data_IF_086653384883
#
_entry.id   IF_086653384883
#
_cell.length_a   1.000
_cell.length_b   1.000
_cell.length_c   1.000
_cell.angle_alpha   90.00
_cell.angle_beta   90.00
_cell.angle_gamma   90.00
#
_symmetry.space_group_name_H-M   'P 1'
#
loop_
_entity.id
_entity.type
_entity.pdbx_description
1 polymer ?
2 non-polymer ?
#
# COMPACT_ATOMS: atom_id res chain seq x y z
N UNK A 6 1.91 25.74 -18.15
CA UNK A 6 2.64 24.80 -17.29
C UNK A 6 1.88 23.48 -17.23
N UNK A 7 2.56 22.36 -17.47
CA UNK A 7 1.94 21.02 -17.39
C UNK A 7 1.71 20.68 -15.92
N UNK A 8 0.52 20.15 -15.60
CA UNK A 8 0.22 19.70 -14.22
C UNK A 8 0.71 18.27 -13.85
N UNK A 9 2.02 18.11 -13.53
CA UNK A 9 2.66 16.80 -13.33
C UNK A 9 2.53 16.48 -11.84
N UNK A 10 1.98 15.31 -11.51
CA UNK A 10 1.86 14.80 -10.13
C UNK A 10 2.46 13.40 -10.11
N UNK A 11 2.90 12.94 -8.95
CA UNK A 11 3.36 11.54 -8.84
C UNK A 11 2.35 10.88 -7.89
N UNK A 12 2.09 9.57 -8.02
CA UNK A 12 1.23 8.75 -7.11
C UNK A 12 1.95 7.44 -6.78
N UNK A 13 1.99 7.09 -5.48
CA UNK A 13 2.68 5.89 -4.99
C UNK A 13 1.95 4.70 -5.59
N UNK A 14 2.70 3.72 -6.12
CA UNK A 14 2.13 2.51 -6.74
C UNK A 14 2.24 1.31 -5.79
N UNK A 15 3.37 1.14 -5.12
CA UNK A 15 3.60 0.00 -4.19
C UNK A 15 4.97 0.17 -3.51
N UNK A 16 5.35 -0.86 -2.72
CA UNK A 16 6.67 -0.91 -2.05
C UNK A 16 7.65 -1.50 -3.04
N UNK A 17 8.93 -1.19 -2.90
CA UNK A 17 9.99 -1.73 -3.79
C UNK A 17 10.64 -2.88 -3.03
N UNK A 18 10.33 -4.11 -3.41
CA UNK A 18 10.92 -5.30 -2.76
C UNK A 18 11.09 -6.44 -3.78
N UNK A 19 12.10 -7.28 -3.58
CA UNK A 19 12.30 -8.47 -4.45
C UNK A 19 11.12 -9.42 -4.21
N UNK A 20 10.53 -9.93 -5.29
CA UNK A 20 9.38 -10.85 -5.19
C UNK A 20 9.86 -12.30 -5.37
N UNK A 21 9.77 -13.09 -4.31
CA UNK A 21 10.23 -14.51 -4.33
C UNK A 21 9.31 -15.38 -5.20
N UNK A 22 8.00 -15.11 -5.18
CA UNK A 22 6.99 -15.94 -5.89
C UNK A 22 6.77 -15.41 -7.31
N UNK A 23 7.74 -14.63 -7.78
CA UNK A 23 7.74 -13.90 -9.07
C UNK A 23 7.80 -14.85 -10.26
N UNK A 24 7.22 -14.41 -11.39
CA UNK A 24 7.23 -15.16 -12.68
C UNK A 24 8.54 -14.87 -13.41
N UNK A 25 9.27 -15.95 -13.77
CA UNK A 25 10.60 -15.92 -14.42
C UNK A 25 10.38 -15.81 -15.93
N UNK A 26 11.47 -15.85 -16.72
CA UNK A 26 11.45 -15.89 -18.20
C UNK A 26 10.83 -14.58 -18.73
N UNK A 27 10.35 -14.58 -19.97
CA UNK A 27 9.81 -13.33 -20.56
C UNK A 27 8.48 -13.53 -21.24
N UNK A 28 7.39 -13.33 -20.49
CA UNK A 28 6.01 -13.31 -21.05
C UNK A 28 5.59 -11.86 -21.31
N UNK A 29 6.42 -10.89 -20.87
CA UNK A 29 6.15 -9.43 -21.01
C UNK A 29 4.71 -9.08 -20.61
N UNK A 80 6.78 12.02 -0.33
CA UNK A 80 6.51 11.49 1.03
C UNK A 80 6.39 9.97 0.96
N UNK A 81 7.36 9.28 1.57
CA UNK A 81 7.42 7.80 1.70
C UNK A 81 8.22 7.24 0.53
N UNK A 82 9.03 6.22 0.81
CA UNK A 82 9.87 5.52 -0.19
C UNK A 82 8.97 4.60 -0.99
N UNK A 83 9.34 4.29 -2.23
CA UNK A 83 8.53 3.40 -3.08
C UNK A 83 8.65 3.75 -4.57
N UNK A 84 7.83 3.08 -5.39
CA UNK A 84 7.71 3.34 -6.83
C UNK A 84 6.47 4.22 -7.01
N UNK A 85 6.62 5.32 -7.76
CA UNK A 85 5.47 6.23 -8.03
C UNK A 85 5.18 6.19 -9.53
N UNK A 86 3.90 6.33 -9.87
CA UNK A 86 3.51 6.61 -11.28
C UNK A 86 3.73 8.12 -11.45
N UNK A 87 4.23 8.55 -12.61
CA UNK A 87 4.29 9.99 -12.94
C UNK A 87 3.15 10.30 -13.93
N UNK A 88 2.23 11.16 -13.53
CA UNK A 88 1.05 11.50 -14.37
C UNK A 88 0.89 13.02 -14.42
N UNK A 89 0.25 13.50 -15.47
CA UNK A 89 -0.05 14.94 -15.67
C UNK A 89 -1.54 15.02 -15.95
N UNK A 90 -2.23 16.02 -15.41
CA UNK A 90 -3.70 16.19 -15.63
C UNK A 90 -3.99 16.59 -17.09
N UNK A 91 -4.97 15.92 -17.72
CA UNK A 91 -5.39 16.23 -19.11
C UNK A 91 -6.84 16.67 -19.18
N UNK A 92 -7.28 17.07 -20.37
CA UNK A 92 -8.70 17.49 -20.60
C UNK A 92 -9.64 16.31 -20.34
N UNK A 93 -9.26 15.11 -20.81
CA UNK A 93 -10.07 13.87 -20.57
C UNK A 93 -9.80 13.33 -19.16
N UNK A 94 -8.53 13.28 -18.75
CA UNK A 94 -8.15 12.84 -17.40
C UNK A 94 -6.64 12.83 -17.24
N UNK A 95 -6.12 12.11 -16.24
CA UNK A 95 -4.66 12.00 -16.11
C UNK A 95 -4.18 10.95 -17.12
N UNK A 96 -2.93 11.07 -17.55
CA UNK A 96 -2.26 10.08 -18.43
C UNK A 96 -0.91 9.75 -17.78
N UNK A 97 -0.51 8.49 -17.76
CA UNK A 97 0.78 8.11 -17.13
C UNK A 97 1.91 8.21 -18.14
N UNK A 98 2.89 9.05 -17.87
CA UNK A 98 4.02 9.33 -18.80
C UNK A 98 5.30 8.66 -18.30
N UNK A 99 5.40 8.34 -17.02
CA UNK A 99 6.62 7.65 -16.52
C UNK A 99 6.41 7.02 -15.16
N UNK A 100 7.50 6.47 -14.61
CA UNK A 100 7.50 5.86 -13.26
C UNK A 100 8.74 6.39 -12.54
N UNK A 101 8.67 6.54 -11.23
CA UNK A 101 9.83 7.02 -10.45
C UNK A 101 10.05 6.20 -9.20
N UNK A 102 11.25 6.30 -8.67
CA UNK A 102 11.67 5.54 -7.47
C UNK A 102 11.89 6.57 -6.36
N UNK A 103 11.24 6.42 -5.22
CA UNK A 103 11.51 7.30 -4.06
C UNK A 103 12.41 6.54 -3.08
N UNK A 104 13.60 7.09 -2.85
CA UNK A 104 14.59 6.51 -1.92
C UNK A 104 15.33 7.67 -1.24
N UNK A 105 15.39 7.62 0.09
CA UNK A 105 16.12 8.60 0.95
C UNK A 105 15.62 10.03 0.72
N UNK A 106 14.30 10.20 0.54
CA UNK A 106 13.71 11.54 0.38
C UNK A 106 14.06 12.18 -0.95
N UNK A 107 14.65 11.42 -1.89
CA UNK A 107 14.98 11.92 -3.25
C UNK A 107 14.20 11.14 -4.32
N UNK A 108 13.58 11.84 -5.25
CA UNK A 108 12.80 11.18 -6.33
C UNK A 108 13.68 11.01 -7.56
N UNK A 109 13.76 9.80 -8.09
CA UNK A 109 14.61 9.44 -9.25
C UNK A 109 13.67 9.09 -10.40
N UNK A 110 13.91 9.63 -11.60
CA UNK A 110 13.07 9.29 -12.79
C UNK A 110 13.88 9.59 -14.04
N UNK A 111 13.34 9.23 -15.20
CA UNK A 111 13.96 9.48 -16.52
C UNK A 111 13.79 10.95 -16.86
N UNK A 112 14.82 11.58 -17.43
CA UNK A 112 14.72 13.00 -17.86
C UNK A 112 13.56 13.21 -18.84
N UNK A 113 13.43 12.31 -19.81
CA UNK A 113 12.41 12.42 -20.88
C UNK A 113 11.01 12.36 -20.30
N UNK A 114 10.79 11.65 -19.18
CA UNK A 114 9.42 11.60 -18.60
C UNK A 114 9.07 12.97 -18.03
N UNK A 115 9.92 13.51 -17.15
CA UNK A 115 9.67 14.78 -16.41
C UNK A 115 10.00 15.99 -17.29
N UNK A 116 11.06 15.87 -18.09
CA UNK A 116 11.54 16.95 -19.02
C UNK A 116 11.97 18.19 -18.21
N UNK A 117 12.16 18.02 -16.88
CA UNK A 117 12.59 19.08 -15.95
C UNK A 117 11.43 19.77 -15.27
N UNK A 118 10.21 19.40 -15.63
CA UNK A 118 8.99 20.07 -15.12
C UNK A 118 8.89 19.82 -13.62
N UNK A 119 8.28 20.77 -12.90
CA UNK A 119 8.10 20.65 -11.43
C UNK A 119 7.06 19.55 -11.18
N UNK A 120 7.21 18.82 -10.06
CA UNK A 120 6.31 17.68 -9.75
C UNK A 120 5.47 18.00 -8.50
N UNK A 121 4.18 17.73 -8.56
CA UNK A 121 3.27 17.92 -7.40
C UNK A 121 3.16 16.56 -6.68
N UNK A 122 3.56 16.52 -5.43
CA UNK A 122 3.37 15.35 -4.54
C UNK A 122 2.56 15.85 -3.33
N UNK A 123 1.40 15.24 -3.07
CA UNK A 123 0.55 15.70 -1.94
C UNK A 123 0.18 17.17 -2.18
N UNK A 124 0.34 18.02 -1.15
CA UNK A 124 0.11 19.47 -1.26
C UNK A 124 1.39 20.24 -1.48
N UNK A 125 2.50 19.52 -1.56
CA UNK A 125 3.85 20.12 -1.70
C UNK A 125 4.34 19.89 -3.13
N UNK A 126 5.04 20.90 -3.65
CA UNK A 126 5.73 20.86 -4.96
C UNK A 126 7.15 20.37 -4.65
N UNK A 127 7.50 19.25 -5.28
CA UNK A 127 8.84 18.60 -5.21
C UNK A 127 9.63 19.13 -6.44
N UNK A 128 10.89 19.60 -6.31
CA UNK A 128 11.57 20.31 -7.45
C UNK A 128 12.97 19.75 -7.74
N UNK A 129 13.43 19.80 -9.01
CA UNK A 129 14.66 19.13 -9.45
C UNK A 129 15.99 19.69 -8.92
N UNK A 130 16.94 18.79 -8.66
CA UNK A 130 18.24 19.11 -8.01
C UNK A 130 19.34 18.85 -9.02
N UNK A 131 19.28 17.72 -9.75
CA UNK A 131 20.35 17.31 -10.70
C UNK A 131 19.71 16.53 -11.84
N UNK A 132 20.35 16.54 -13.02
CA UNK A 132 19.88 15.75 -14.18
C UNK A 132 21.03 15.49 -15.15
N UNK A 133 20.88 14.45 -15.97
CA UNK A 133 21.81 14.11 -17.06
C UNK A 133 20.95 13.72 -18.28
N UNK A 134 20.95 14.54 -19.31
CA UNK A 134 20.14 14.27 -20.54
C UNK A 134 20.71 13.06 -21.29
N UNK A 135 22.05 12.94 -21.35
CA UNK A 135 22.75 11.80 -22.00
C UNK A 135 22.36 10.48 -21.35
N UNK A 136 22.33 10.44 -20.01
CA UNK A 136 21.95 9.21 -19.25
C UNK A 136 20.43 9.13 -19.04
N UNK A 137 19.67 10.15 -19.47
CA UNK A 137 18.20 10.20 -19.33
C UNK A 137 17.82 10.01 -17.85
N UNK A 138 18.47 10.73 -16.95
CA UNK A 138 18.26 10.60 -15.48
C UNK A 138 18.00 11.98 -14.89
N UNK A 139 17.03 12.08 -14.00
CA UNK A 139 16.71 13.35 -13.30
C UNK A 139 16.43 13.02 -11.84
N UNK A 140 16.96 13.83 -10.93
CA UNK A 140 16.79 13.62 -9.46
C UNK A 140 16.01 14.83 -8.93
N UNK A 141 15.04 14.59 -8.05
CA UNK A 141 14.21 15.69 -7.51
C UNK A 141 14.45 15.80 -5.99
N UNK A 142 14.71 17.03 -5.53
CA UNK A 142 14.82 17.34 -4.09
C UNK A 142 16.15 16.94 -3.49
N UNK A 143 16.98 16.17 -4.19
CA UNK A 143 18.27 15.72 -3.64
C UNK A 143 19.18 15.11 -4.69
N UNK A 144 20.42 14.76 -4.31
CA UNK A 144 21.39 14.16 -5.25
C UNK A 144 20.89 12.77 -5.64
N UNK A 145 21.37 12.18 -6.73
CA UNK A 145 21.06 10.77 -7.12
C UNK A 145 21.48 9.83 -5.98
N UNK A 146 20.54 9.00 -5.48
CA UNK A 146 20.77 8.12 -4.31
C UNK A 146 20.92 6.65 -4.74
N UNK A 147 20.75 6.35 -6.03
CA UNK A 147 20.77 4.92 -6.48
C UNK A 147 22.16 4.53 -6.94
N UNK A 148 22.92 3.89 -6.05
CA UNK A 148 24.33 3.48 -6.33
C UNK A 148 24.41 1.99 -6.67
N UNK A 149 23.30 1.24 -6.57
CA UNK A 149 23.27 -0.21 -6.79
C UNK A 149 23.77 -0.60 -8.17
N UNK A 150 24.53 -1.68 -8.26
CA UNK A 150 25.15 -2.17 -9.53
C UNK A 150 24.76 -3.63 -9.75
N UNK A 151 24.59 -4.03 -11.01
CA UNK A 151 24.29 -5.44 -11.37
C UNK A 151 25.53 -6.32 -11.25
N UNK A 152 25.33 -7.58 -10.85
CA UNK A 152 26.43 -8.57 -10.67
C UNK A 152 27.05 -8.81 -12.05
N UNK A 153 26.19 -8.84 -13.07
CA UNK A 153 26.58 -9.18 -14.46
C UNK A 153 26.17 -10.64 -14.77
N UNK A 154 25.98 -11.48 -13.74
CA UNK A 154 25.63 -12.90 -13.94
C UNK A 154 24.28 -13.26 -13.38
N UNK A 155 23.88 -12.62 -12.28
CA UNK A 155 22.62 -12.92 -11.53
C UNK A 155 21.39 -12.43 -12.31
N UNK A 156 20.25 -13.09 -12.06
CA UNK A 156 18.94 -12.72 -12.63
C UNK A 156 18.37 -11.50 -11.89
N UNK A 157 17.50 -10.74 -12.54
CA UNK A 157 16.95 -9.49 -11.93
C UNK A 157 15.43 -9.51 -12.02
N UNK A 158 14.77 -8.66 -11.25
CA UNK A 158 13.30 -8.50 -11.31
C UNK A 158 13.00 -7.06 -11.72
N UNK A 159 12.09 -6.87 -12.67
CA UNK A 159 11.67 -5.52 -13.08
C UNK A 159 10.34 -5.26 -12.34
N UNK A 160 10.30 -4.20 -11.55
CA UNK A 160 9.00 -3.80 -10.99
C UNK A 160 8.31 -2.91 -12.01
N UNK A 161 7.51 -3.52 -12.88
CA UNK A 161 6.76 -2.89 -14.00
C UNK A 161 5.56 -2.11 -13.47
N UNK A 162 5.12 -1.09 -14.21
CA UNK A 162 3.98 -0.23 -13.85
C UNK A 162 3.26 0.18 -15.13
N UNK A 163 2.73 -0.79 -15.87
CA UNK A 163 2.02 -0.43 -17.11
C UNK A 163 1.05 0.72 -16.74
N UNK A 164 0.91 1.76 -17.58
CA UNK A 164 -0.21 2.69 -17.42
C UNK A 164 -1.53 1.88 -17.33
N UNK A 165 -2.18 1.98 -16.15
CA UNK A 165 -3.56 1.46 -15.95
C UNK A 165 -3.55 0.02 -15.45
N UNK A 166 -2.38 -0.45 -15.04
CA UNK A 166 -2.18 -1.88 -14.70
C UNK A 166 -1.53 -1.95 -13.32
N UNK A 167 -1.86 -2.97 -12.55
CA UNK A 167 -1.26 -3.19 -11.22
C UNK A 167 0.25 -3.32 -11.43
N UNK A 168 1.08 -2.83 -10.48
CA UNK A 168 2.51 -3.12 -10.49
C UNK A 168 2.73 -4.61 -10.33
N UNK A 169 3.65 -5.17 -11.10
CA UNK A 169 4.00 -6.61 -11.01
C UNK A 169 5.52 -6.72 -11.09
N UNK A 170 6.08 -7.77 -10.49
CA UNK A 170 7.54 -8.01 -10.57
C UNK A 170 7.72 -9.14 -11.57
N UNK A 171 8.63 -8.95 -12.52
CA UNK A 171 8.93 -10.02 -13.54
C UNK A 171 10.41 -10.39 -13.42
N UNK A 172 10.70 -11.67 -13.26
CA UNK A 172 12.10 -12.14 -13.16
C UNK A 172 12.64 -12.41 -14.57
N UNK A 173 13.77 -11.82 -14.94
CA UNK A 173 14.39 -12.04 -16.27
C UNK A 173 15.92 -11.90 -16.15
N UNK A 174 16.66 -12.50 -17.09
CA UNK A 174 18.12 -12.29 -17.19
C UNK A 174 18.42 -11.24 -18.26
N UNK A 175 19.04 -10.09 -17.94
CA UNK A 175 19.34 -9.06 -18.92
C UNK A 175 20.37 -9.54 -19.95
N UNK A 176 20.19 -9.16 -21.23
CA UNK A 176 21.14 -9.45 -22.33
C UNK A 176 22.41 -8.62 -22.18
N UNK A 177 23.58 -9.23 -22.36
CA UNK A 177 24.85 -8.54 -22.07
C UNK A 177 25.50 -8.17 -23.40
N UNK A 178 25.84 -6.89 -23.56
CA UNK A 178 26.51 -6.37 -24.78
C UNK A 178 27.68 -5.49 -24.34
N UNK A 179 28.77 -5.53 -25.11
CA UNK A 179 29.99 -4.73 -24.90
C UNK A 179 29.71 -3.28 -25.32
N UNK A 180 30.45 -2.34 -24.72
CA UNK A 180 30.43 -0.90 -25.08
C UNK A 180 31.81 -0.31 -24.81
N UNK A 181 32.06 0.90 -25.31
CA UNK A 181 33.39 1.56 -25.14
C UNK A 181 33.62 1.86 -23.65
N UNK A 182 32.54 2.08 -22.91
CA UNK A 182 32.56 2.39 -21.45
C UNK A 182 32.35 1.12 -20.61
N UNK A 183 32.50 -0.07 -21.21
CA UNK A 183 32.38 -1.33 -20.44
C UNK A 183 31.05 -2.05 -20.67
N UNK A 184 31.05 -3.37 -20.51
CA UNK A 184 29.88 -4.22 -20.85
C UNK A 184 28.64 -3.69 -20.12
N UNK A 185 27.50 -3.68 -20.82
CA UNK A 185 26.21 -3.20 -20.21
C UNK A 185 25.12 -4.27 -20.38
N UNK A 186 24.13 -4.25 -19.49
CA UNK A 186 23.03 -5.22 -19.52
C UNK A 186 21.79 -4.57 -20.10
N UNK A 187 21.13 -5.23 -21.05
CA UNK A 187 19.94 -4.65 -21.67
C UNK A 187 18.70 -5.41 -21.22
N UNK A 188 17.71 -4.70 -20.67
CA UNK A 188 16.42 -5.33 -20.28
C UNK A 188 15.36 -4.75 -21.21
N UNK A 189 14.93 -5.50 -22.21
CA UNK A 189 13.89 -5.00 -23.18
C UNK A 189 12.71 -5.97 -23.25
N UNK A 190 11.52 -5.48 -22.89
CA UNK A 190 10.31 -6.33 -22.80
C UNK A 190 9.17 -5.59 -23.49
N UNK A 191 8.05 -6.27 -23.73
CA UNK A 191 6.88 -5.65 -24.40
C UNK A 191 6.03 -4.91 -23.37
N UNK A 192 6.43 -3.69 -23.04
CA UNK A 192 5.72 -2.84 -22.06
C UNK A 192 5.44 -1.48 -22.72
N UNK A 193 4.40 -0.79 -22.26
CA UNK A 193 4.04 0.55 -22.78
C UNK A 193 5.14 1.57 -22.43
N UNK A 194 5.14 2.74 -23.11
CA UNK A 194 6.10 3.84 -22.88
C UNK A 194 6.00 4.40 -21.46
N UNK A 195 4.78 4.51 -20.95
CA UNK A 195 4.48 5.11 -19.64
C UNK A 195 5.10 4.30 -18.50
N UNK A 196 5.60 3.09 -18.83
CA UNK A 196 6.30 2.17 -17.91
C UNK A 196 7.74 2.66 -17.69
N UNK A 197 8.17 3.67 -18.43
CA UNK A 197 9.58 4.14 -18.39
C UNK A 197 9.91 4.64 -17.00
N UNK A 198 11.08 4.30 -16.49
CA UNK A 198 11.49 4.69 -15.13
C UNK A 198 11.15 3.64 -14.10
N UNK A 199 10.48 2.57 -14.51
CA UNK A 199 10.17 1.42 -13.64
C UNK A 199 11.47 0.86 -13.08
N UNK A 200 11.62 0.72 -11.74
CA UNK A 200 12.87 0.22 -11.14
C UNK A 200 13.20 -1.25 -11.40
N UNK A 201 14.48 -1.50 -11.70
CA UNK A 201 15.06 -2.85 -11.89
C UNK A 201 15.84 -3.18 -10.63
N UNK A 202 15.46 -4.27 -9.96
CA UNK A 202 16.07 -4.60 -8.64
C UNK A 202 16.85 -5.90 -8.75
N UNK A 203 17.92 -6.01 -7.96
CA UNK A 203 18.72 -7.26 -7.78
C UNK A 203 18.14 -8.11 -6.63
N UNK A 204 18.82 -9.23 -6.31
CA UNK A 204 18.44 -10.22 -5.27
C UNK A 204 18.43 -9.58 -3.87
N UNK A 205 19.29 -8.61 -3.63
CA UNK A 205 19.31 -7.84 -2.36
C UNK A 205 18.09 -6.92 -2.25
N UNK A 206 17.43 -6.63 -3.37
CA UNK A 206 16.27 -5.72 -3.39
C UNK A 206 16.65 -4.28 -3.64
N UNK A 207 17.94 -4.00 -3.89
CA UNK A 207 18.44 -2.66 -4.29
C UNK A 207 18.05 -2.35 -5.75
N UNK A 208 17.92 -1.07 -6.08
CA UNK A 208 17.57 -0.67 -7.47
C UNK A 208 18.85 -0.57 -8.31
N UNK A 209 18.99 -1.43 -9.33
CA UNK A 209 20.22 -1.53 -10.17
C UNK A 209 19.99 -0.80 -11.51
N UNK A 210 18.72 -0.43 -11.79
CA UNK A 210 18.47 0.26 -13.06
C UNK A 210 17.04 0.75 -13.18
N UNK A 211 16.80 1.65 -14.14
CA UNK A 211 15.44 2.14 -14.45
C UNK A 211 15.06 1.66 -15.85
N UNK A 212 13.85 1.13 -16.02
CA UNK A 212 13.41 0.54 -17.31
C UNK A 212 13.52 1.59 -18.42
N UNK A 213 14.45 1.39 -19.35
CA UNK A 213 14.81 2.41 -20.37
C UNK A 213 16.11 2.06 -21.10
N UNK A 227 20.24 -0.61 -20.57
CA UNK A 227 20.42 0.61 -19.74
C UNK A 227 20.88 0.22 -18.33
N UNK A 228 21.17 -1.06 -18.07
CA UNK A 228 21.56 -1.57 -16.73
C UNK A 228 23.08 -1.70 -16.59
N UNK A 229 23.73 -0.71 -15.95
CA UNK A 229 25.21 -0.72 -15.81
C UNK A 229 25.61 -1.89 -14.91
N UNK A 230 26.59 -2.68 -15.33
CA UNK A 230 27.06 -3.83 -14.52
C UNK A 230 28.51 -3.57 -14.05
N UNK A 231 28.79 -3.80 -12.76
CA UNK A 231 30.14 -3.62 -12.20
C UNK A 231 30.62 -4.95 -11.58
N UNK A 232 31.84 -5.37 -11.93
CA UNK A 232 32.42 -6.64 -11.42
C UNK A 232 33.94 -6.51 -11.30
N UNK B 6 -9.99 -1.03 37.94
CA UNK B 6 -10.68 -0.82 36.65
C UNK B 6 -9.66 -0.55 35.55
N UNK B 7 -10.05 -0.90 34.31
CA UNK B 7 -9.15 -0.84 33.14
C UNK B 7 -9.38 0.49 32.44
N UNK B 8 -8.28 1.19 32.13
CA UNK B 8 -8.36 2.49 31.40
C UNK B 8 -8.24 2.24 29.89
N UNK B 9 -9.37 2.05 29.21
CA UNK B 9 -9.43 1.74 27.76
C UNK B 9 -9.62 3.08 27.06
N UNK B 10 -8.71 3.43 26.14
CA UNK B 10 -8.73 4.74 25.45
C UNK B 10 -8.72 4.49 23.94
N UNK B 11 -9.16 5.49 23.17
CA UNK B 11 -9.21 5.43 21.69
C UNK B 11 -8.11 6.32 21.08
N UNK B 12 -7.37 5.79 20.12
CA UNK B 12 -6.36 6.55 19.36
C UNK B 12 -6.64 6.46 17.85
N UNK B 13 -6.79 7.60 17.17
CA UNK B 13 -7.06 7.61 15.71
C UNK B 13 -5.80 7.22 14.95
N UNK B 14 -5.93 6.23 14.06
CA UNK B 14 -4.77 5.67 13.33
C UNK B 14 -4.73 6.17 11.88
N UNK B 15 -5.91 6.43 11.29
CA UNK B 15 -5.94 7.00 9.93
C UNK B 15 -7.40 7.31 9.50
N UNK B 16 -7.57 7.60 8.18
CA UNK B 16 -8.88 7.66 7.50
C UNK B 16 -9.15 6.27 6.92
N UNK B 17 -10.41 5.93 6.65
CA UNK B 17 -10.76 4.61 6.03
C UNK B 17 -11.05 4.85 4.55
N UNK B 18 -10.09 4.55 3.69
CA UNK B 18 -10.23 4.74 2.23
C UNK B 18 -9.61 3.53 1.52
N UNK B 19 -10.17 3.15 0.39
CA UNK B 19 -9.53 2.14 -0.50
C UNK B 19 -8.27 2.75 -1.10
N UNK B 20 -7.15 2.05 -1.04
CA UNK B 20 -5.86 2.53 -1.61
C UNK B 20 -5.40 1.58 -2.74
N UNK B 21 -5.12 2.14 -3.92
CA UNK B 21 -4.64 1.36 -5.10
C UNK B 21 -3.13 1.12 -5.03
N UNK B 22 -2.45 1.74 -4.06
CA UNK B 22 -1.01 1.47 -3.78
C UNK B 22 -0.85 0.26 -2.84
N UNK B 23 -1.96 -0.34 -2.42
CA UNK B 23 -1.98 -1.46 -1.44
C UNK B 23 -1.25 -2.68 -2.01
N UNK B 24 -0.51 -3.38 -1.14
CA UNK B 24 0.18 -4.66 -1.46
C UNK B 24 -0.89 -5.74 -1.70
N UNK B 25 -0.68 -6.57 -2.73
CA UNK B 25 -1.63 -7.64 -3.18
C UNK B 25 -1.28 -8.98 -2.53
N UNK B 26 -2.21 -9.95 -2.59
CA UNK B 26 -2.04 -11.32 -2.02
C UNK B 26 -1.81 -11.26 -0.50
N UNK B 27 -0.67 -11.77 0.00
CA UNK B 27 -0.38 -11.66 1.44
C UNK B 27 1.09 -11.84 1.76
N UNK B 28 1.70 -10.82 2.37
CA UNK B 28 3.08 -10.90 2.93
C UNK B 28 3.00 -10.68 4.44
N UNK B 29 1.82 -10.34 4.97
CA UNK B 29 1.56 -10.15 6.42
C UNK B 29 2.65 -9.30 7.08
N UNK B 80 -16.38 10.68 17.88
CA UNK B 80 -15.99 11.98 17.27
C UNK B 80 -14.92 11.74 16.20
N UNK B 81 -15.22 12.16 14.96
CA UNK B 81 -14.35 12.11 13.75
C UNK B 81 -14.34 10.69 13.20
N UNK B 82 -14.96 10.48 12.03
CA UNK B 82 -15.01 9.18 11.35
C UNK B 82 -13.57 8.72 11.08
N UNK B 83 -13.31 7.40 11.13
CA UNK B 83 -11.99 6.86 10.80
C UNK B 83 -11.68 5.58 11.57
N UNK B 84 -10.47 5.04 11.39
CA UNK B 84 -10.02 3.82 12.09
C UNK B 84 -9.23 4.22 13.32
N UNK B 85 -9.54 3.62 14.48
CA UNK B 85 -8.84 3.91 15.75
C UNK B 85 -8.26 2.61 16.33
N UNK B 86 -7.09 2.69 16.95
CA UNK B 86 -6.53 1.58 17.75
C UNK B 86 -7.27 1.60 19.10
N UNK B 87 -7.54 0.41 19.66
CA UNK B 87 -8.18 0.30 21.00
C UNK B 87 -7.08 0.03 22.02
N UNK B 88 -6.81 1.02 22.87
CA UNK B 88 -5.66 0.92 23.81
C UNK B 88 -6.19 1.04 25.25
N UNK B 89 -5.62 0.23 26.14
CA UNK B 89 -5.89 0.27 27.61
C UNK B 89 -4.51 0.38 28.26
N UNK B 90 -4.38 1.24 29.30
CA UNK B 90 -3.09 1.41 29.99
C UNK B 90 -3.13 0.63 31.30
N UNK B 91 -2.27 -0.37 31.42
CA UNK B 91 -2.06 -1.10 32.68
C UNK B 91 -1.12 -0.32 33.58
N UNK B 92 -0.88 -0.80 34.80
CA UNK B 92 0.04 -0.06 35.70
C UNK B 92 1.43 -0.02 35.05
N UNK B 93 1.82 -1.15 34.43
CA UNK B 93 3.13 -1.28 33.73
C UNK B 93 3.22 -0.29 32.55
N UNK B 94 2.22 -0.26 31.66
CA UNK B 94 2.30 0.64 30.49
C UNK B 94 1.18 0.46 29.47
N UNK B 95 1.35 1.12 28.34
CA UNK B 95 0.43 1.14 27.17
C UNK B 95 0.37 -0.27 26.56
N UNK B 96 -0.76 -0.59 25.92
CA UNK B 96 -0.98 -1.89 25.24
C UNK B 96 -2.14 -1.74 24.24
N UNK B 97 -2.08 -2.40 23.08
CA UNK B 97 -3.19 -2.35 22.11
C UNK B 97 -3.93 -3.68 22.16
N UNK B 98 -5.22 -3.62 22.53
CA UNK B 98 -6.07 -4.84 22.64
C UNK B 98 -6.84 -5.07 21.32
N UNK B 99 -6.90 -4.07 20.43
CA UNK B 99 -7.67 -4.23 19.17
C UNK B 99 -7.82 -2.95 18.38
N UNK B 100 -8.68 -2.98 17.37
CA UNK B 100 -8.91 -1.83 16.47
C UNK B 100 -10.41 -1.63 16.37
N UNK B 101 -10.83 -0.43 16.01
CA UNK B 101 -12.27 -0.11 15.89
C UNK B 101 -12.48 0.90 14.80
N UNK B 102 -13.74 1.07 14.38
CA UNK B 102 -14.10 1.96 13.25
C UNK B 102 -15.15 2.94 13.79
N UNK B 103 -14.90 4.22 13.63
CA UNK B 103 -15.91 5.26 13.98
C UNK B 103 -16.65 5.70 12.72
N UNK B 104 -17.98 5.52 12.70
CA UNK B 104 -18.81 5.89 11.52
C UNK B 104 -20.16 6.42 12.00
N UNK B 105 -20.51 7.64 11.57
CA UNK B 105 -21.80 8.32 11.87
C UNK B 105 -21.97 8.45 13.39
N UNK B 106 -20.90 8.84 14.10
CA UNK B 106 -20.96 9.07 15.55
C UNK B 106 -21.16 7.79 16.34
N UNK B 107 -20.90 6.63 15.73
CA UNK B 107 -20.94 5.34 16.45
C UNK B 107 -19.59 4.65 16.34
N UNK B 108 -19.06 4.14 17.44
CA UNK B 108 -17.80 3.38 17.42
C UNK B 108 -18.12 1.88 17.35
N UNK B 109 -17.51 1.19 16.39
CA UNK B 109 -17.71 -0.24 16.12
C UNK B 109 -16.41 -0.96 16.47
N UNK B 110 -16.51 -2.11 17.14
CA UNK B 110 -15.32 -2.94 17.44
C UNK B 110 -15.82 -4.35 17.73
N UNK B 111 -14.91 -5.26 18.04
CA UNK B 111 -15.21 -6.66 18.43
C UNK B 111 -15.50 -6.69 19.92
N UNK B 112 -16.45 -7.53 20.35
CA UNK B 112 -16.81 -7.66 21.79
C UNK B 112 -15.58 -8.07 22.60
N UNK B 113 -14.82 -9.07 22.15
CA UNK B 113 -13.65 -9.58 22.90
C UNK B 113 -12.55 -8.53 23.13
N UNK B 114 -12.50 -7.46 22.31
CA UNK B 114 -11.49 -6.37 22.47
C UNK B 114 -11.84 -5.51 23.69
N UNK B 115 -13.08 -5.05 23.80
CA UNK B 115 -13.55 -4.16 24.91
C UNK B 115 -14.08 -4.98 26.09
N UNK B 116 -14.73 -6.10 25.79
CA UNK B 116 -15.35 -6.95 26.82
C UNK B 116 -16.38 -6.12 27.60
N UNK B 117 -16.94 -5.11 26.97
CA UNK B 117 -17.98 -4.23 27.53
C UNK B 117 -17.40 -3.06 28.28
N UNK B 118 -16.08 -2.96 28.39
CA UNK B 118 -15.41 -1.89 29.18
C UNK B 118 -15.76 -0.55 28.56
N UNK B 119 -15.82 0.50 29.38
CA UNK B 119 -16.12 1.89 28.92
C UNK B 119 -14.92 2.39 28.09
N UNK B 120 -15.16 3.29 27.14
CA UNK B 120 -14.10 3.81 26.24
C UNK B 120 -13.93 5.30 26.53
N UNK B 121 -12.71 5.83 26.37
CA UNK B 121 -12.47 7.27 26.60
C UNK B 121 -11.81 7.88 25.35
N UNK B 122 -12.18 9.13 25.04
CA UNK B 122 -11.54 9.98 24.01
C UNK B 122 -10.47 10.88 24.67
N UNK B 123 -10.07 11.96 24.00
CA UNK B 123 -9.09 12.90 24.64
C UNK B 123 -9.72 13.48 25.92
N UNK B 124 -10.96 13.97 25.83
CA UNK B 124 -11.69 14.49 27.00
C UNK B 124 -13.00 13.73 27.22
N UNK B 125 -13.62 13.25 26.15
CA UNK B 125 -14.96 12.62 26.16
C UNK B 125 -14.89 11.16 26.60
N UNK B 126 -16.03 10.63 27.05
CA UNK B 126 -16.24 9.21 27.45
C UNK B 126 -17.24 8.58 26.48
N UNK B 127 -17.00 7.33 26.11
CA UNK B 127 -17.89 6.61 25.15
C UNK B 127 -18.74 5.60 25.93
N UNK B 128 -20.07 5.70 25.80
CA UNK B 128 -21.03 4.81 26.54
C UNK B 128 -21.47 3.67 25.62
N UNK B 129 -21.48 2.42 26.11
CA UNK B 129 -21.92 1.29 25.28
C UNK B 129 -23.40 1.44 24.94
N UNK B 130 -23.80 0.94 23.75
CA UNK B 130 -25.22 0.96 23.29
C UNK B 130 -25.69 -0.48 23.03
N UNK B 131 -24.98 -1.22 22.20
CA UNK B 131 -25.42 -2.58 21.84
C UNK B 131 -24.19 -3.48 21.74
N UNK B 132 -24.39 -4.78 21.85
CA UNK B 132 -23.29 -5.74 21.66
C UNK B 132 -23.84 -7.13 21.34
N UNK B 133 -23.04 -7.95 20.65
CA UNK B 133 -23.40 -9.35 20.30
C UNK B 133 -22.21 -10.25 20.57
N UNK B 134 -22.23 -10.96 21.69
CA UNK B 134 -21.05 -11.76 22.14
C UNK B 134 -20.85 -12.90 21.15
N UNK B 135 -21.93 -13.52 20.72
CA UNK B 135 -21.86 -14.63 19.75
C UNK B 135 -21.15 -14.18 18.48
N UNK B 136 -21.53 -13.01 17.93
CA UNK B 136 -20.94 -12.50 16.66
C UNK B 136 -19.67 -11.69 16.94
N UNK B 137 -19.30 -11.57 18.21
CA UNK B 137 -18.10 -10.81 18.67
C UNK B 137 -18.25 -9.37 18.20
N UNK B 138 -19.40 -8.75 18.43
CA UNK B 138 -19.64 -7.35 17.93
C UNK B 138 -20.02 -6.43 19.10
N UNK B 139 -19.44 -5.24 19.13
CA UNK B 139 -19.70 -4.24 20.19
C UNK B 139 -19.94 -2.89 19.51
N UNK B 140 -20.99 -2.17 19.90
CA UNK B 140 -21.24 -0.80 19.38
C UNK B 140 -21.25 0.20 20.55
N UNK B 141 -20.64 1.38 20.36
CA UNK B 141 -20.70 2.44 21.41
C UNK B 141 -21.33 3.71 20.83
N UNK B 142 -22.13 4.40 21.64
CA UNK B 142 -22.68 5.71 21.26
C UNK B 142 -23.90 5.61 20.38
N UNK B 143 -24.27 4.43 19.90
CA UNK B 143 -25.47 4.30 19.02
C UNK B 143 -25.53 2.97 18.28
N UNK B 144 -26.66 2.72 17.60
CA UNK B 144 -26.90 1.42 16.94
C UNK B 144 -25.81 1.14 15.93
N UNK B 145 -25.55 -0.15 15.61
CA UNK B 145 -24.58 -0.58 14.54
C UNK B 145 -24.94 0.12 13.24
N UNK B 146 -23.97 0.81 12.61
CA UNK B 146 -24.15 1.62 11.37
C UNK B 146 -23.48 0.96 10.15
N UNK B 147 -22.77 -0.13 10.30
CA UNK B 147 -22.01 -0.72 9.15
C UNK B 147 -22.91 -1.69 8.40
N UNK B 148 -23.73 -1.19 7.48
CA UNK B 148 -24.65 -2.02 6.65
C UNK B 148 -24.00 -2.48 5.33
N UNK B 149 -22.77 -2.09 5.02
CA UNK B 149 -22.10 -2.59 3.79
C UNK B 149 -21.86 -4.11 3.86
N UNK B 150 -22.19 -4.83 2.78
CA UNK B 150 -22.02 -6.30 2.74
C UNK B 150 -21.21 -6.71 1.49
N UNK B 151 -20.35 -7.72 1.63
CA UNK B 151 -19.57 -8.31 0.51
C UNK B 151 -20.49 -9.05 -0.47
N UNK B 152 -20.15 -9.04 -1.76
CA UNK B 152 -20.94 -9.73 -2.83
C UNK B 152 -20.43 -11.16 -3.04
N UNK B 153 -19.20 -11.47 -2.59
CA UNK B 153 -18.60 -12.81 -2.76
C UNK B 153 -17.74 -12.85 -4.02
N UNK B 154 -17.76 -11.81 -4.86
CA UNK B 154 -16.98 -11.86 -6.10
C UNK B 154 -15.71 -11.00 -6.02
N UNK B 155 -15.86 -9.74 -5.68
CA UNK B 155 -14.75 -8.76 -5.67
C UNK B 155 -13.65 -9.16 -4.66
N UNK B 156 -12.46 -8.58 -4.86
CA UNK B 156 -11.35 -8.60 -3.88
C UNK B 156 -11.66 -7.57 -2.79
N UNK B 157 -11.00 -7.67 -1.64
CA UNK B 157 -11.28 -6.71 -0.56
C UNK B 157 -9.95 -6.11 -0.08
N UNK B 158 -10.05 -5.02 0.65
CA UNK B 158 -8.85 -4.48 1.32
C UNK B 158 -9.01 -4.60 2.83
N UNK B 159 -8.02 -5.16 3.51
CA UNK B 159 -7.97 -5.06 4.98
C UNK B 159 -7.12 -3.84 5.25
N UNK B 160 -7.69 -2.87 5.95
CA UNK B 160 -6.90 -1.73 6.42
C UNK B 160 -6.27 -2.19 7.73
N UNK B 161 -5.18 -2.91 7.66
CA UNK B 161 -4.55 -3.45 8.87
C UNK B 161 -3.97 -2.30 9.69
N UNK B 162 -4.22 -2.33 11.00
CA UNK B 162 -3.62 -1.40 11.97
C UNK B 162 -2.90 -2.25 13.02
N UNK B 163 -1.79 -2.88 12.61
CA UNK B 163 -0.99 -3.72 13.54
C UNK B 163 -0.51 -2.87 14.72
N UNK B 164 -0.54 -3.37 15.98
CA UNK B 164 -0.07 -2.59 17.13
C UNK B 164 1.42 -2.26 17.02
N UNK B 165 1.78 -1.02 17.33
CA UNK B 165 3.16 -0.53 17.21
C UNK B 165 3.56 -0.27 15.76
N UNK B 166 2.65 -0.43 14.80
CA UNK B 166 2.96 -0.24 13.36
C UNK B 166 1.94 0.70 12.73
N UNK B 167 2.37 1.46 11.71
CA UNK B 167 1.49 2.37 10.93
C UNK B 167 0.45 1.54 10.20
N UNK B 168 -0.75 2.09 9.91
CA UNK B 168 -1.76 1.39 9.13
C UNK B 168 -1.33 1.08 7.69
N UNK B 169 -1.52 -0.17 7.29
CA UNK B 169 -1.16 -0.68 5.94
C UNK B 169 -2.46 -1.18 5.32
N UNK B 170 -2.79 -0.80 4.08
CA UNK B 170 -3.94 -1.40 3.39
C UNK B 170 -3.41 -2.61 2.60
N UNK B 171 -4.07 -3.76 2.74
CA UNK B 171 -3.61 -5.02 2.08
C UNK B 171 -4.78 -5.54 1.27
N UNK B 172 -4.55 -5.80 -0.01
CA UNK B 172 -5.60 -6.30 -0.93
C UNK B 172 -5.49 -7.82 -1.02
N UNK B 173 -6.62 -8.51 -0.92
CA UNK B 173 -6.64 -9.99 -0.97
C UNK B 173 -8.04 -10.41 -1.39
N UNK B 174 -8.18 -11.67 -1.82
CA UNK B 174 -9.50 -12.29 -2.09
C UNK B 174 -9.78 -13.30 -0.98
N UNK B 175 -10.83 -13.11 -0.17
CA UNK B 175 -11.15 -14.04 0.90
C UNK B 175 -11.50 -15.43 0.33
N UNK B 176 -11.23 -16.48 1.11
CA UNK B 176 -11.73 -17.82 0.80
C UNK B 176 -13.22 -17.90 1.10
N UNK B 177 -13.94 -18.78 0.41
CA UNK B 177 -15.41 -18.94 0.62
C UNK B 177 -15.69 -20.28 1.32
N UNK B 178 -16.51 -20.23 2.36
CA UNK B 178 -16.93 -21.43 3.13
C UNK B 178 -18.46 -21.43 3.11
N UNK B 179 -19.06 -22.62 2.98
CA UNK B 179 -20.51 -22.84 3.15
C UNK B 179 -20.80 -22.84 4.67
N UNK B 180 -22.01 -22.46 5.05
CA UNK B 180 -22.50 -22.47 6.45
C UNK B 180 -24.02 -22.63 6.41
N UNK B 181 -24.59 -23.05 7.55
CA UNK B 181 -26.05 -23.28 7.71
C UNK B 181 -26.80 -21.98 7.42
N UNK B 182 -26.19 -20.83 7.74
CA UNK B 182 -26.79 -19.50 7.48
C UNK B 182 -26.23 -18.92 6.16
N UNK B 183 -25.68 -19.74 5.28
CA UNK B 183 -25.18 -19.27 3.97
C UNK B 183 -23.67 -19.20 3.94
N UNK B 184 -23.10 -19.13 2.73
CA UNK B 184 -21.64 -19.04 2.53
C UNK B 184 -21.10 -17.71 3.08
N UNK B 185 -19.89 -17.75 3.65
CA UNK B 185 -19.24 -16.57 4.28
C UNK B 185 -17.76 -16.57 3.84
N UNK B 186 -17.21 -15.37 3.66
CA UNK B 186 -15.83 -15.15 3.24
C UNK B 186 -14.90 -15.20 4.42
N UNK B 187 -13.70 -15.75 4.24
CA UNK B 187 -12.75 -15.83 5.35
C UNK B 187 -11.48 -15.05 5.02
N UNK B 188 -11.03 -14.19 5.94
CA UNK B 188 -9.77 -13.42 5.76
C UNK B 188 -8.83 -13.72 6.92
N UNK B 189 -7.81 -14.53 6.69
CA UNK B 189 -6.84 -14.91 7.76
C UNK B 189 -5.42 -14.65 7.29
N UNK B 190 -4.70 -13.77 8.00
CA UNK B 190 -3.31 -13.43 7.62
C UNK B 190 -2.43 -13.55 8.87
N UNK B 191 -1.12 -13.39 8.71
CA UNK B 191 -0.18 -13.44 9.85
C UNK B 191 -0.08 -12.03 10.43
N UNK B 192 -1.07 -11.63 11.21
CA UNK B 192 -1.07 -10.30 11.85
C UNK B 192 -1.16 -10.51 13.36
N UNK B 193 -0.54 -9.62 14.12
CA UNK B 193 -0.62 -9.70 15.60
C UNK B 193 -2.08 -9.61 16.08
N UNK B 194 -2.36 -10.12 17.30
CA UNK B 194 -3.71 -10.17 17.87
C UNK B 194 -4.30 -8.76 18.06
N UNK B 195 -3.43 -7.80 18.38
CA UNK B 195 -3.83 -6.38 18.57
C UNK B 195 -4.45 -5.79 17.30
N UNK B 196 -4.36 -6.52 16.19
CA UNK B 196 -4.87 -6.12 14.87
C UNK B 196 -6.36 -6.46 14.78
N UNK B 197 -6.88 -7.26 15.72
CA UNK B 197 -8.29 -7.70 15.70
C UNK B 197 -9.20 -6.46 15.65
N UNK B 198 -10.28 -6.54 14.87
CA UNK B 198 -11.22 -5.40 14.72
C UNK B 198 -10.81 -4.46 13.60
N UNK B 199 -9.66 -4.68 12.97
CA UNK B 199 -9.22 -3.88 11.81
C UNK B 199 -10.29 -3.95 10.72
N UNK B 200 -10.66 -2.82 10.08
CA UNK B 200 -11.74 -2.81 9.10
C UNK B 200 -11.38 -3.50 7.78
N UNK B 201 -12.36 -4.20 7.19
CA UNK B 201 -12.23 -4.83 5.85
C UNK B 201 -13.15 -4.05 4.93
N UNK B 202 -12.59 -3.46 3.86
CA UNK B 202 -13.33 -2.48 3.01
C UNK B 202 -13.55 -3.09 1.62
N UNK B 203 -14.70 -2.76 1.04
CA UNK B 203 -15.05 -3.06 -0.37
C UNK B 203 -14.43 -1.97 -1.27
N UNK B 204 -14.52 -2.16 -2.59
CA UNK B 204 -13.91 -1.26 -3.62
C UNK B 204 -14.42 0.17 -3.44
N UNK B 205 -15.68 0.34 -3.04
CA UNK B 205 -16.28 1.69 -2.80
C UNK B 205 -15.77 2.32 -1.51
N UNK B 206 -14.97 1.59 -0.73
CA UNK B 206 -14.42 2.11 0.54
C UNK B 206 -15.34 1.85 1.72
N UNK B 207 -16.47 1.18 1.50
CA UNK B 207 -17.41 0.80 2.58
C UNK B 207 -16.84 -0.37 3.38
N UNK B 208 -17.05 -0.39 4.68
CA UNK B 208 -16.50 -1.50 5.51
C UNK B 208 -17.51 -2.64 5.58
N UNK B 209 -17.13 -3.79 5.03
CA UNK B 209 -18.03 -4.97 4.86
C UNK B 209 -17.65 -5.99 5.93
N UNK B 210 -16.59 -5.74 6.69
CA UNK B 210 -16.18 -6.73 7.70
C UNK B 210 -15.15 -6.21 8.66
N UNK B 211 -14.99 -6.87 9.80
CA UNK B 211 -13.97 -6.53 10.82
C UNK B 211 -12.99 -7.69 11.00
N UNK B 212 -11.69 -7.42 10.97
CA UNK B 212 -10.64 -8.47 10.96
C UNK B 212 -10.78 -9.34 12.20
N UNK B 213 -11.22 -10.58 12.01
CA UNK B 213 -11.66 -11.49 13.09
C UNK B 213 -11.83 -12.94 12.54
N UNK B 227 -15.02 -14.36 8.82
CA UNK B 227 -15.96 -13.48 9.57
C UNK B 227 -16.54 -12.44 8.60
N UNK B 228 -16.42 -12.63 7.28
CA UNK B 228 -16.84 -11.62 6.29
C UNK B 228 -18.13 -12.09 5.62
N UNK B 229 -19.21 -11.47 6.02
CA UNK B 229 -20.57 -11.89 5.61
C UNK B 229 -20.86 -11.51 4.16
N UNK B 230 -21.47 -12.43 3.41
CA UNK B 230 -21.74 -12.28 1.96
C UNK B 230 -23.24 -12.11 1.68
N UNK B 231 -23.62 -11.03 0.99
CA UNK B 231 -25.05 -10.73 0.69
C UNK B 231 -25.12 -10.32 -0.78
N UNK B 232 -26.28 -10.52 -1.43
CA UNK B 232 -26.50 -10.25 -2.87
C UNK B 232 -27.98 -9.98 -3.19
X LIG C 1 16.10 6.54 -22.73
X LIG C 1 16.80 5.25 -22.58
X LIG C 1 18.31 5.48 -22.46
X LIG C 1 19.13 4.39 -22.04
X LIG C 1 20.50 4.55 -21.84
X LIG C 1 21.06 5.83 -22.17
X LIG C 1 20.31 6.94 -22.66
X LIG C 1 18.85 6.77 -22.83
X LIG C 1 22.55 5.96 -22.05
X LIG C 1 23.21 6.42 -23.18
X LIG C 1 24.62 6.60 -23.23
X LIG C 1 25.37 6.33 -22.12
X LIG C 1 26.79 6.46 -22.20
X LIG C 1 27.48 5.82 -21.00
X LIG C 1 28.08 7.03 -20.24
X LIG C 1 28.19 6.96 -18.66
X LIG C 1 29.07 8.10 -18.09
X LIG C 1 30.35 8.17 -18.93
X LIG C 1 30.04 8.54 -20.35
X LIG C 1 29.40 7.28 -21.00
X LIG C 1 24.73 5.87 -20.96
X LIG C 1 23.30 5.61 -20.89
X LIG C 1 22.62 5.18 -19.55
X LIG C 1 21.31 5.65 -19.23
X LIG C 1 20.72 5.33 -17.96
X LIG C 1 21.47 4.51 -17.00
X LIG C 1 22.80 4.10 -17.27
X LIG C 1 23.37 4.44 -18.54
X LIG C 1 20.76 4.25 -15.68
X LIG C 1 21.36 4.50 -14.40
X LIG C 1 20.38 4.16 -13.42
X LIG C 1 19.18 3.76 -14.17
X LIG C 1 19.40 3.82 -15.55
X LIG D 1 -13.87 -13.61 16.93
X LIG D 1 -14.16 -13.57 15.52
X LIG D 1 -15.56 -14.17 15.29
X LIG D 1 -15.96 -14.41 13.89
X LIG D 1 -17.22 -14.89 13.46
X LIG D 1 -18.02 -15.24 14.57
X LIG D 1 -17.71 -15.05 15.97
X LIG D 1 -16.43 -14.52 16.36
X LIG D 1 -19.35 -15.74 14.22
X LIG D 1 -19.85 -16.90 14.82
X LIG D 1 -21.15 -17.33 14.48
X LIG D 1 -21.94 -16.51 13.60
X LIG D 1 -23.31 -16.80 13.20
X LIG D 1 -23.87 -15.48 12.63
X LIG D 1 -25.30 -15.20 13.08
X LIG D 1 -25.96 -14.46 11.90
X LIG D 1 -27.44 -14.11 12.23
X LIG D 1 -28.16 -15.42 12.36
X LIG D 1 -27.56 -16.19 13.51
X LIG D 1 -26.06 -16.54 13.24
X LIG D 1 -21.48 -15.31 13.09
X LIG D 1 -20.15 -14.89 13.36
X LIG D 1 -19.77 -13.47 12.77
X LIG D 1 -19.06 -12.56 13.57
X LIG D 1 -18.82 -11.21 13.07
X LIG D 1 -19.30 -10.79 11.74
X LIG D 1 -20.06 -11.72 10.96
X LIG D 1 -20.31 -13.05 11.49
X LIG D 1 -19.04 -9.35 11.30
X LIG D 1 -20.05 -8.41 10.66
X LIG D 1 -19.47 -7.11 10.51
X LIG D 1 -18.06 -7.36 11.06
X LIG D 1 -17.80 -8.68 11.54
#
# INVERSE_FOLDING_TARGET
>A
GSHMLMADLELERAADVRWEEQAEISGSSPILSITISEDGSMSIKNEEEEQTLGGGGSGGGGAGVLWDVPSPPPVGKAELEDGAYRIKQKGILGYSQIGAGVYKEGTFHTMWHVTRGAVLMHKGKRIEPSWADVKKDLISYGGGWKLEGEWKEGEEVQVLALEPGKNPRAVQTKPGLFKTNTGTIGAVSLDFSPGTSGSPIVDKKGKVVGLYGNGVVTRSGAYVSAIANTEKSIEDNPEIEDDIFRK
>B
GSHMLMADLELERAADVRWEEQAEISGSSPILSITISEDGSMSIKNEEEEQTLGGGGSGGGGAGVLWDVPSPPPVGKAELEDGAYRIKQKGILGYSQIGAGVYKEGTFHTMWHVTRGAVLMHKGKRIEPSWADVKKDLISYGGGWKLEGEWKEGEEVQVLALEPGKNPRAVQTKPGLFKTNTGTIGAVSLDFSPGTSGSPIVDKKGKVVGLYGNGVVTRSGAYVSAIANTEKSIEDNPEIEDDIFRK
>C hetero
1 JVM N1 C2 C3 C8 C7 C6 C5 C4 C9 N22 C21 C12 O13 C14 C15 C20 C19 N18 C17 C16 N11 C10 C23 C28 C27 C26 C25 C24 C29 C33 N32 N31 C30
>D hetero
1 JVM N1 C2 C3 C8 C7 C6 C5 C4 C9 N22 C21 C12 O13 C14 C15 C20 C19 N18 C17 C16 N11 C10 C23 C28 C27 C26 C25 C24 C29 C33 N32 N31 C30
#
